data_IF_655825434766
#
_entry.id   IF_655825434766
#
_cell.length_a   1.000
_cell.length_b   1.000
_cell.length_c   1.000
_cell.angle_alpha   90.00
_cell.angle_beta   90.00
_cell.angle_gamma   90.00
#
_symmetry.space_group_name_H-M   'P 1'
#
loop_
_entity.id
_entity.type
_entity.pdbx_description
1 polymer ?
#
# COMPACT_ATOMS: atom_id res chain seq x y z
N UNK A 1 4.32 -20.03 32.95
CA UNK A 1 3.91 -19.48 31.87
C UNK A 1 4.61 -20.28 30.88
N UNK A 2 4.95 -20.78 30.14
CA UNK A 2 5.45 -21.39 28.87
C UNK A 2 6.29 -20.54 27.93
N UNK A 3 5.50 -19.30 27.85
CA UNK A 3 6.24 -18.61 26.85
C UNK A 3 6.75 -16.83 27.68
N UNK A 4 7.29 -16.04 27.50
CA UNK A 4 7.53 -14.97 28.23
C UNK A 4 6.79 -13.78 26.79
N UNK A 5 6.42 -14.05 25.56
CA UNK A 5 5.48 -13.14 25.59
C UNK A 5 4.92 -14.25 24.22
N UNK A 6 3.47 -13.76 24.02
CA UNK A 6 2.54 -14.07 23.06
C UNK A 6 2.19 -12.87 22.08
N UNK A 7 2.40 -13.31 21.08
CA UNK A 7 2.29 -11.99 19.38
C UNK A 7 1.15 -12.30 19.04
N UNK A 8 0.24 -11.62 18.71
CA UNK A 8 -1.09 -12.13 18.24
C UNK A 8 -0.74 -10.92 16.81
N UNK A 9 -0.81 -11.69 15.62
CA UNK A 9 -0.82 -11.00 14.19
C UNK A 9 0.39 -11.84 13.69
N UNK A 10 0.65 -12.26 12.33
CA UNK A 10 2.08 -13.13 11.51
C UNK A 10 2.30 -11.88 10.65
N UNK A 11 1.79 -10.66 10.55
CA UNK A 11 2.09 -9.88 9.60
C UNK A 11 3.55 -9.19 10.01
N UNK A 12 4.07 -8.32 9.06
CA UNK A 12 5.52 -7.58 9.54
C UNK A 12 5.75 -7.27 10.84
N UNK A 13 4.89 -6.42 11.12
CA UNK A 13 4.93 -5.70 12.74
C UNK A 13 5.15 -6.56 13.47
N UNK A 14 4.31 -8.11 13.81
CA UNK A 14 4.02 -9.18 14.69
C UNK A 14 5.82 -9.99 14.28
N UNK A 15 5.72 -10.47 12.76
CA UNK A 15 6.90 -10.92 12.62
C UNK A 15 8.42 -10.11 12.86
N UNK A 16 8.56 -9.02 12.81
CA UNK A 16 9.93 -8.33 13.42
C UNK A 16 9.58 -8.19 14.86
N UNK A 17 8.66 -7.97 15.53
CA UNK A 17 8.95 -8.20 16.97
C UNK A 17 9.28 -9.44 17.14
N UNK A 18 8.66 -10.87 17.00
CA UNK A 18 8.96 -12.06 17.28
C UNK A 18 10.31 -12.12 17.13
N UNK A 19 11.17 -11.95 16.19
CA UNK A 19 12.60 -11.65 15.60
C UNK A 19 13.66 -10.98 16.46
N UNK A 20 13.28 -10.37 16.93
CA UNK A 20 13.69 -9.45 17.95
C UNK A 20 13.71 -9.79 19.49
N UNK A 21 12.35 -10.25 19.79
CA UNK A 21 12.29 -10.69 21.06
C UNK A 21 13.04 -12.45 20.99
N UNK A 22 13.29 -12.73 20.53
CA UNK A 22 13.56 -14.25 20.17
C UNK A 22 15.01 -14.26 19.88
N UNK A 23 15.73 -13.11 19.50
CA UNK A 23 17.24 -12.55 19.31
C UNK A 23 17.59 -12.02 20.60
N UNK A 24 17.09 -11.46 21.46
CA UNK A 24 16.87 -11.43 23.21
C UNK A 24 16.92 -12.72 23.62
N UNK A 25 16.71 -13.53 23.37
CA UNK A 25 16.78 -15.09 24.23
C UNK A 25 15.51 -15.33 24.97
N UNK A 26 14.45 -14.38 24.30
CA UNK A 26 12.95 -14.70 24.67
C UNK A 26 12.24 -15.98 24.33
N UNK A 27 11.37 -16.75 24.91
CA UNK A 27 10.87 -17.72 24.45
C UNK A 27 9.12 -16.92 23.96
N UNK A 28 8.90 -16.87 22.71
CA UNK A 28 7.92 -16.27 21.86
C UNK A 28 6.68 -17.24 21.41
N UNK A 29 5.50 -17.04 21.71
CA UNK A 29 4.62 -18.19 21.01
C UNK A 29 3.75 -16.92 20.11
N UNK A 30 3.28 -17.10 18.89
CA UNK A 30 2.85 -16.36 17.97
C UNK A 30 1.73 -16.96 17.58
N UNK A 31 0.50 -16.49 17.11
CA UNK A 31 -0.96 -16.88 17.12
C UNK A 31 -1.64 -15.78 15.41
N UNK A 32 -1.95 -16.77 14.57
CA UNK A 32 -2.61 -16.40 13.37
C UNK A 32 -3.67 -16.72 12.96
N UNK A 33 -4.69 -15.74 12.72
CA UNK A 33 -6.64 -16.02 13.04
C UNK A 33 -6.35 -16.75 11.31
N UNK A 34 -5.64 -16.56 10.43
CA UNK A 34 -5.63 -17.33 9.04
C UNK A 34 -4.83 -18.29 8.95
N UNK A 35 -4.94 -18.91 8.19
CA UNK A 35 -4.54 -20.13 7.56
C UNK A 35 -2.52 -19.92 7.61
N UNK A 36 -2.40 -18.68 6.67
CA UNK A 36 -1.13 -18.37 6.38
C UNK A 36 -0.34 -17.33 7.13
N UNK A 37 1.02 -17.20 7.30
CA UNK A 37 1.44 -16.37 7.53
C UNK A 37 1.42 -14.71 6.69
N UNK A 38 1.56 -13.56 6.95
CA UNK A 38 2.54 -12.56 6.20
C UNK A 38 1.35 -11.38 6.79
N UNK A 39 -0.01 -11.63 6.86
CA UNK A 39 -0.73 -10.58 6.83
C UNK A 39 -1.28 -9.95 5.81
N UNK A 40 -1.30 -8.86 5.50
CA UNK A 40 -1.40 -7.75 4.30
C UNK A 40 -0.33 -8.37 3.26
N UNK A 41 0.87 -8.40 3.61
CA UNK A 41 1.62 -8.24 2.49
C UNK A 41 2.01 -9.76 2.22
N UNK A 42 1.33 -10.76 2.57
CA UNK A 42 1.15 -12.48 2.30
C UNK A 42 1.29 -12.30 0.48
N UNK A 43 2.25 -13.24 -0.09
CA UNK A 43 2.33 -13.66 -1.15
C UNK A 43 2.24 -15.13 -1.62
N UNK A 44 1.79 -15.54 -2.43
CA UNK A 44 2.20 -17.06 -3.04
C UNK A 44 2.74 -16.96 -4.50
N UNK A 45 3.42 -18.14 -4.43
CA UNK A 45 3.62 -18.12 -6.17
C UNK A 45 2.57 -19.58 -6.60
N UNK A 46 2.22 -18.44 -7.79
CA UNK A 46 1.38 -20.05 -8.92
C UNK A 46 1.78 -19.40 -10.18
N UNK A 47 1.92 -20.44 -10.68
CA UNK A 47 2.58 -20.86 -12.11
C UNK A 47 3.96 -19.80 -12.54
N UNK A 48 4.76 -19.96 -11.14
CA UNK A 48 6.00 -18.77 -11.21
C UNK A 48 5.98 -17.27 -11.32
N UNK A 49 4.71 -16.72 -11.14
CA UNK A 49 4.13 -15.61 -10.69
C UNK A 49 4.13 -15.45 -9.28
N UNK A 50 5.41 -14.14 -8.66
CA UNK A 50 4.59 -13.74 -7.54
C UNK A 50 3.26 -13.02 -7.26
N UNK A 51 2.16 -14.01 -6.73
CA UNK A 51 1.11 -13.35 -6.49
C UNK A 51 0.96 -12.54 -5.32
N UNK A 52 0.65 -11.38 -4.84
CA UNK A 52 0.32 -10.23 -3.78
C UNK A 52 -1.18 -10.36 -3.15
N UNK A 53 -1.25 -11.16 -2.48
CA UNK A 53 -3.07 -11.44 -2.08
C UNK A 53 -3.57 -10.29 -1.57
N UNK A 54 -3.11 -9.47 -1.28
CA UNK A 54 -3.91 -8.04 -0.82
C UNK A 54 -3.12 -7.14 -0.95
N UNK A 55 -3.01 -7.29 -2.68
CA UNK A 55 -2.50 -6.16 -3.30
C UNK A 55 -1.21 -5.63 -3.00
N UNK A 56 -0.38 -5.14 -4.19
CA UNK A 56 1.39 -5.36 -3.92
C UNK A 56 1.19 -3.75 -3.11
N UNK A 57 2.64 -4.42 -2.30
CA UNK A 57 3.34 -3.56 -1.03
C UNK A 57 4.46 -3.52 -1.70
N UNK A 58 5.45 -1.88 -1.78
CA UNK A 58 6.75 -1.59 -2.15
C UNK A 58 7.20 -1.45 -1.25
N UNK A 59 8.25 -2.23 -0.96
CA UNK A 59 9.40 -1.83 0.26
C UNK A 59 10.11 -0.32 0.01
N UNK A 60 9.36 0.60 0.95
CA UNK A 60 10.58 1.46 0.76
C UNK A 60 11.07 2.13 1.95
N UNK A 61 12.32 3.03 1.78
CA UNK A 61 12.53 3.72 3.40
C UNK A 61 13.83 4.33 2.68
N UNK A 62 14.16 5.69 3.76
CA UNK A 62 15.80 6.10 3.53
C UNK A 62 16.57 6.09 5.19
N UNK A 63 15.93 5.16 5.49
CA UNK A 63 16.41 4.41 7.26
C UNK A 63 17.39 3.39 6.71
N UNK A 64 18.78 3.26 6.82
CA UNK A 64 19.82 2.34 6.12
C UNK A 64 19.84 1.35 7.42
N UNK A 65 19.26 1.14 8.47
CA UNK A 65 18.72 0.23 9.43
C UNK A 65 17.98 -1.29 8.87
N UNK A 66 16.69 -0.57 8.29
CA UNK A 66 15.59 -0.97 7.99
C UNK A 66 15.81 -1.24 6.99
N UNK A 67 16.58 -0.78 5.83
CA UNK A 67 16.98 -1.33 4.39
C UNK A 67 17.92 -2.75 4.63
N UNK A 68 19.09 -2.40 5.52
CA UNK A 68 19.99 -3.55 5.76
C UNK A 68 19.02 -4.60 6.70
N UNK A 69 18.44 -4.59 7.33
CA UNK A 69 17.36 -4.89 8.16
C UNK A 69 16.89 -6.65 6.98
N UNK A 70 15.94 -5.61 6.54
CA UNK A 70 14.82 -6.87 5.36
C UNK A 70 16.16 -7.57 4.71
N UNK A 71 17.15 -6.95 3.90
CA UNK A 71 18.28 -7.39 2.92
C UNK A 71 19.04 -8.59 3.63
N UNK A 72 19.25 -8.42 4.96
CA UNK A 72 19.67 -9.77 6.12
C UNK A 72 18.46 -10.51 6.17
N UNK A 73 17.38 -10.72 5.82
CA UNK A 73 16.32 -11.74 5.87
C UNK A 73 15.97 -12.24 4.49
N UNK A 74 15.86 -11.09 3.72
CA UNK A 74 15.48 -11.40 2.04
C UNK A 74 16.22 -10.85 1.14
N UNK A 75 17.10 -11.60 -0.09
CA UNK A 75 17.31 -10.89 -0.85
C UNK A 75 15.96 -9.95 -1.54
N UNK A 76 16.53 -8.45 -1.89
CA UNK A 76 15.52 -7.81 -2.69
C UNK A 76 16.21 -7.26 -3.32
N UNK A 77 15.38 -7.24 -4.69
CA UNK A 77 15.44 -6.60 -6.25
C UNK A 77 15.25 -5.01 -5.82
N UNK A 78 15.94 -4.13 -6.65
CA UNK A 78 15.45 -2.53 -7.09
C UNK A 78 14.22 -2.71 -7.90
N UNK A 79 13.15 -1.80 -7.52
CA UNK A 79 11.57 -1.86 -7.82
C UNK A 79 11.30 0.03 -7.88
N UNK A 80 11.23 0.04 -9.05
CA UNK A 80 10.81 1.91 -8.74
C UNK A 80 9.19 1.94 -9.31
N UNK A 81 8.13 2.49 -8.06
CA UNK A 81 7.29 2.37 -8.63
C UNK A 81 7.21 3.88 -9.44
N UNK A 82 5.95 3.51 -10.50
CA UNK A 82 5.72 4.18 -11.59
C UNK A 82 4.05 4.36 -12.05
N UNK A 83 3.60 4.34 -11.25
CA UNK A 83 1.77 3.93 -11.51
C UNK A 83 1.33 4.73 -12.54
N UNK A 84 0.16 4.16 -13.51
CA UNK A 84 -0.15 5.23 -14.04
C UNK A 84 -1.62 5.49 -13.70
N UNK A 85 -2.18 6.32 -14.46
CA UNK A 85 -3.71 6.97 -13.68
C UNK A 85 -4.65 6.71 -15.52
N UNK A 86 -5.49 6.00 -15.69
CA UNK A 86 -6.67 5.69 -16.58
C UNK A 86 -7.80 6.58 -16.39
N UNK A 87 -7.99 7.84 -17.06
CA UNK A 87 -9.10 8.06 -16.99
C UNK A 87 -9.75 8.52 -18.15
N UNK A 88 -10.82 7.01 -17.97
CA UNK A 88 -11.66 7.58 -19.59
C UNK A 88 -10.76 6.68 -20.83
N UNK A 89 -10.03 6.17 -20.97
CA UNK A 89 -8.88 5.80 -21.84
C UNK A 89 -7.78 6.77 -22.14
N UNK A 90 -8.07 7.70 -21.38
CA UNK A 90 -6.60 8.60 -21.09
C UNK A 90 -5.35 8.16 -20.14
N UNK A 91 -4.16 8.44 -20.33
CA UNK A 91 -3.32 7.61 -19.29
C UNK A 91 -2.76 8.92 -18.78
N UNK A 92 -2.28 8.60 -17.95
CA UNK A 92 -1.56 10.01 -17.10
C UNK A 92 -0.07 9.48 -16.36
N UNK A 93 0.85 9.75 -15.91
CA UNK A 93 1.67 9.39 -15.13
C UNK A 93 1.62 9.73 -14.03
N UNK A 94 1.72 9.26 -12.83
CA UNK A 94 1.47 9.35 -11.58
C UNK A 94 3.23 9.63 -10.93
N UNK A 95 3.51 10.15 -9.74
CA UNK A 95 3.01 11.14 -9.04
C UNK A 95 2.76 12.37 -10.03
N UNK A 96 2.19 13.89 -9.59
CA UNK A 96 1.82 14.45 -10.66
C UNK A 96 3.24 15.56 -10.37
N UNK A 97 3.88 14.84 -12.17
CA UNK A 97 4.94 14.98 -12.40
C UNK A 97 4.80 16.23 -13.76
N UNK A 98 5.92 16.76 -14.25
CA UNK A 98 6.21 17.02 -15.51
C UNK A 98 5.30 16.53 -16.82
N UNK A 99 5.55 15.24 -16.72
CA UNK A 99 4.53 14.09 -17.54
C UNK A 99 3.09 14.83 -17.57
N UNK A 100 3.00 14.12 -16.22
CA UNK A 100 1.59 14.64 -16.04
C UNK A 100 1.06 15.61 -16.54
N UNK A 101 1.73 16.80 -16.24
CA UNK A 101 1.28 17.99 -16.67
C UNK A 101 1.47 18.63 -18.37
N UNK A 102 2.33 17.89 -19.08
CA UNK A 102 2.46 17.73 -20.50
C UNK A 102 1.33 16.84 -21.07
N UNK A 103 1.06 15.58 -20.38
CA UNK A 103 -0.33 15.04 -20.74
C UNK A 103 -1.33 15.78 -20.29
N UNK A 104 -1.77 16.49 -19.68
CA UNK A 104 -2.91 17.21 -19.44
C UNK A 104 -3.42 18.66 -20.77
N UNK A 105 -1.93 19.29 -20.44
CA UNK A 105 -2.26 20.71 -20.82
C UNK A 105 -0.88 20.87 -22.09
N UNK A 106 -0.24 19.89 -22.31
CA UNK A 106 0.79 20.25 -23.55
C UNK A 106 2.12 20.95 -22.76
N UNK A 107 1.99 21.29 -21.76
CA UNK A 107 3.30 22.08 -21.22
C UNK A 107 4.60 21.18 -21.19
N UNK A 108 5.56 21.89 -21.34
CA UNK A 108 7.32 21.37 -21.25
C UNK A 108 8.16 22.03 -20.30
N UNK A 109 8.01 23.20 -19.81
CA UNK A 109 8.49 23.84 -18.63
C UNK A 109 8.15 23.85 -17.55
N UNK A 110 8.47 23.86 -16.44
CA UNK A 110 8.31 23.86 -14.82
C UNK A 110 7.60 25.30 -14.92
N UNK A 111 7.76 26.16 -15.39
CA UNK A 111 7.31 27.76 -15.37
C UNK A 111 6.08 27.67 -15.77
N UNK A 112 5.69 27.44 -16.92
CA UNK A 112 4.33 26.65 -17.81
C UNK A 112 3.49 25.85 -17.04
N UNK A 113 3.65 24.65 -16.13
CA UNK A 113 3.08 24.30 -15.68
C UNK A 113 2.48 24.91 -14.13
N UNK A 114 3.48 25.54 -13.47
CA UNK A 114 2.94 26.42 -12.33
C UNK A 114 2.19 27.37 -12.91
N UNK A 115 2.26 27.93 -13.71
CA UNK A 115 1.41 28.56 -14.55
C UNK A 115 -0.08 28.67 -14.46
N UNK A 116 -0.02 27.77 -15.17
CA UNK A 116 -1.02 27.06 -15.43
C UNK A 116 -2.15 26.20 -14.42
N UNK A 117 -1.52 25.64 -13.43
CA UNK A 117 -2.20 25.60 -12.37
C UNK A 117 -2.40 26.46 -11.16
N UNK A 118 -1.67 27.53 -11.23
CA UNK A 118 -2.14 28.91 -10.60
C UNK A 118 -3.40 29.37 -11.25
N UNK A 119 -3.28 29.45 -12.53
CA UNK A 119 -4.66 30.09 -13.44
C UNK A 119 -5.81 29.21 -13.31
N UNK A 120 -5.73 27.97 -12.62
CA UNK A 120 -6.78 26.80 -12.40
C UNK A 120 -7.07 27.40 -10.99
N UNK A 121 -6.22 27.64 -10.31
CA UNK A 121 -6.30 27.34 -8.67
C UNK A 121 -7.65 28.91 -8.21
N UNK A 122 -6.65 29.81 -9.02
CA UNK A 122 -7.21 31.55 -8.95
C UNK A 122 -8.79 31.65 -9.21
N UNK A 123 -9.24 30.71 -10.13
CA UNK A 123 -10.79 30.49 -10.94
C UNK A 123 -11.60 30.30 -10.05
N UNK A 124 -11.21 29.24 -8.97
CA UNK A 124 -11.62 28.69 -7.70
C UNK A 124 -12.31 29.57 -6.48
N UNK A 125 -10.89 29.97 -6.20
CA UNK A 125 -11.46 31.32 -5.40
C UNK A 125 -11.70 30.58 -3.64
N UNK A 126 -11.12 29.55 -3.31
CA UNK A 126 -10.99 28.87 -2.62
C UNK A 126 -9.86 29.78 -1.77
N UNK A 127 -10.34 30.29 -0.02
CA UNK A 127 -9.09 30.47 0.96
C UNK A 127 -9.63 29.15 2.24
N UNK A 128 -10.21 28.91 2.47
CA UNK A 128 -10.48 28.33 3.45
C UNK A 128 -11.37 26.66 3.35
N UNK A 129 -10.99 25.88 2.80
CA UNK A 129 -11.27 24.73 2.21
C UNK A 129 -12.12 24.11 3.56
N UNK A 130 -13.21 23.43 3.55
CA UNK A 130 -13.66 22.71 4.28
C UNK A 130 -14.25 21.39 3.95
N UNK A 131 -13.36 20.95 3.10
CA UNK A 131 -14.40 19.14 2.18
C UNK A 131 -12.60 18.97 1.60
N UNK A 132 -12.40 17.86 1.15
CA UNK A 132 -11.43 17.26 0.45
C UNK A 132 -11.87 17.55 -0.79
N UNK A 133 -13.06 18.11 -1.66
CA UNK A 133 -13.21 18.67 -2.89
C UNK A 133 -12.46 20.24 -3.05
N UNK A 134 -13.21 20.73 -2.16
CA UNK A 134 -12.22 22.40 -1.92
C UNK A 134 -10.96 22.49 -1.45
N UNK A 135 -10.33 21.47 -0.51
CA UNK A 135 -8.81 21.43 -0.47
C UNK A 135 -8.16 21.16 -1.88
N UNK A 136 -8.59 20.13 -2.79
CA UNK A 136 -7.87 19.79 -3.75
C UNK A 136 -7.89 20.63 -4.73
N UNK A 137 -9.12 21.55 -5.22
CA UNK A 137 -9.24 22.69 -5.75
C UNK A 137 -8.50 23.53 -5.41
N UNK A 138 -8.19 24.40 -4.41
CA UNK A 138 -7.04 25.04 -3.64
C UNK A 138 -6.02 24.51 -4.24
N UNK A 139 -5.25 23.44 -4.24
CA UNK A 139 -3.88 22.84 -4.30
C UNK A 139 -3.69 22.73 -5.56
N UNK A 140 -4.34 22.45 -6.44
CA UNK A 140 -4.13 21.63 -7.87
C UNK A 140 -5.12 21.95 -8.84
N UNK A 141 -6.33 22.58 -8.59
CA UNK A 141 -7.51 23.45 -9.81
C UNK A 141 -8.21 22.17 -10.23
N UNK A 142 -8.96 22.48 -11.08
CA UNK A 142 -9.95 21.87 -11.36
C UNK A 142 -9.92 20.46 -12.30
N UNK A 143 -8.94 20.78 -13.38
CA UNK A 143 -8.25 19.57 -14.20
C UNK A 143 -7.78 18.36 -13.92
N UNK A 144 -6.97 18.74 -12.80
CA UNK A 144 -6.31 17.35 -11.66
C UNK A 144 -7.27 17.03 -11.23
N UNK A 145 -8.40 17.85 -10.37
CA UNK A 145 -9.11 17.68 -9.34
C UNK A 145 -10.18 16.08 -10.38
N UNK A 146 -11.03 16.85 -10.84
CA UNK A 146 -12.23 15.98 -11.44
C UNK A 146 -11.31 14.86 -12.68
N UNK A 147 -9.97 14.62 -13.18
CA UNK A 147 -9.48 13.72 -13.89
C UNK A 147 -8.88 13.06 -13.01
N UNK A 148 -8.00 12.89 -12.03
CA UNK A 148 -6.61 12.23 -11.13
C UNK A 148 -7.47 12.05 -9.78
N UNK A 149 -8.17 12.77 -9.34
CA UNK A 149 -8.72 12.53 -7.79
C UNK A 149 -10.04 12.33 -7.82
N UNK A 150 -11.10 13.30 -8.00
CA UNK A 150 -12.37 12.81 -7.94
C UNK A 150 -12.86 11.39 -7.28
N UNK A 151 -12.72 10.73 -8.53
CA UNK A 151 -13.49 9.10 -8.76
C UNK A 151 -13.01 8.33 -8.01
N UNK A 152 -11.64 8.73 -8.10
CA UNK A 152 -10.89 7.35 -7.59
C UNK A 152 -11.25 8.35 -5.64
N UNK A 153 -10.95 8.74 -5.16
CA UNK A 153 -11.58 9.51 -3.83
C UNK A 153 -12.66 8.71 -3.82
N UNK A 154 -13.79 8.80 -4.58
CA UNK A 154 -14.86 8.69 -4.03
C UNK A 154 -15.18 6.97 -4.24
N UNK A 155 -14.54 6.47 -4.89
CA UNK A 155 -14.65 5.12 -4.78
C UNK A 155 -13.95 4.38 -3.55
N UNK A 156 -12.86 4.97 -3.27
CA UNK A 156 -11.91 4.46 -2.07
C UNK A 156 -12.63 4.72 -0.80
N UNK A 157 -13.00 5.76 -0.76
CA UNK A 157 -13.58 6.31 0.69
C UNK A 157 -15.65 5.54 0.20
N UNK A 158 -16.37 5.32 -0.76
CA UNK A 158 -17.57 5.42 -0.58
C UNK A 158 -18.24 6.67 -0.38
N UNK A 159 -17.86 7.75 -0.56
CA UNK A 159 -18.29 9.19 -0.43
C UNK A 159 -17.97 9.79 -1.33
N UNK A 160 -18.94 11.18 -1.37
CA UNK A 160 -18.65 12.15 -2.07
C UNK A 160 -17.36 13.27 -1.65
N UNK A 161 -16.79 13.07 -2.30
CA UNK A 161 -15.67 14.38 -1.74
C UNK A 161 -16.21 15.55 -1.05
N UNK A 162 -17.32 16.02 -1.06
CA UNK A 162 -17.81 17.34 -0.05
C UNK A 162 -18.23 16.67 0.99
N UNK A 163 -17.81 15.39 1.32
CA UNK A 163 -18.62 14.74 2.70
C UNK A 163 -17.56 13.94 3.17
N UNK A 164 -16.14 14.26 2.65
CA UNK A 164 -14.61 14.14 3.21
C UNK A 164 -13.86 15.32 3.77
N UNK A 165 -13.54 14.87 5.07
CA UNK A 165 -12.29 15.79 5.91
C UNK A 165 -11.61 16.46 4.98
N UNK A 166 -11.14 17.69 4.63
CA UNK A 166 -10.14 18.59 4.09
C UNK A 166 -8.39 17.84 4.12
N UNK A 167 -8.76 17.12 5.48
CA UNK A 167 -7.59 16.68 6.05
C UNK A 167 -7.04 15.45 5.57
N UNK A 168 -7.65 14.65 4.55
CA UNK A 168 -7.09 13.44 4.08
C UNK A 168 -6.63 13.83 2.79
N UNK A 169 -6.76 14.90 2.20
CA UNK A 169 -5.89 15.71 1.75
C UNK A 169 -5.02 17.10 2.06
N UNK A 170 -4.27 16.85 3.04
CA UNK A 170 -3.36 18.18 3.68
C UNK A 170 -2.47 19.03 2.33
N UNK A 171 -1.66 17.81 1.33
CA UNK A 171 -1.01 18.55 0.70
C UNK A 171 -1.14 17.22 -0.56
N UNK A 172 -1.02 17.81 -1.82
CA UNK A 172 -0.84 17.11 -2.78
C UNK A 172 0.75 17.13 -3.63
N UNK A 173 1.64 16.14 -3.29
CA UNK A 173 3.14 16.45 -3.91
C UNK A 173 2.87 16.51 -5.49
N UNK A 174 3.30 18.10 -5.77
CA UNK A 174 3.58 18.27 -7.01
C UNK A 174 5.08 18.47 -7.38
N UNK A 175 5.46 17.77 -8.19
CA UNK A 175 6.82 17.57 -8.81
C UNK A 175 7.00 18.34 -10.14
N UNK A 176 7.67 19.44 -10.43
CA UNK A 176 7.85 20.25 -11.70
C UNK A 176 9.33 19.37 -12.48
N UNK A 177 9.62 18.39 -12.30
CA UNK A 177 10.94 17.32 -12.70
C UNK A 177 10.20 16.51 -13.90
N UNK A 178 10.47 15.75 -14.99
CA UNK A 178 10.13 14.52 -15.36
C UNK A 178 10.81 13.30 -14.76
N UNK A 179 10.07 13.13 -13.55
CA UNK A 179 10.22 11.80 -12.55
C UNK A 179 9.03 11.34 -12.44
N UNK A 180 9.35 9.90 -12.87
CA UNK A 180 7.97 9.03 -12.42
C UNK A 180 8.37 8.37 -11.07
N UNK A 181 9.13 8.61 -10.40
CA UNK A 181 9.20 7.65 -9.32
C UNK A 181 8.48 7.89 -8.40
N UNK A 182 7.44 7.12 -7.59
CA UNK A 182 6.12 7.59 -6.90
C UNK A 182 6.58 7.78 -5.22
N UNK A 183 7.90 7.04 -4.91
CA UNK A 183 8.29 7.68 -3.55
C UNK A 183 9.78 8.32 -3.97
N UNK A 184 9.98 9.54 -2.59
CA UNK A 184 10.85 9.74 -2.66
C UNK A 184 12.55 9.35 -1.87
N UNK A 185 12.24 8.44 -1.25
CA UNK A 185 13.02 7.40 -0.50
C UNK A 185 14.22 6.94 -1.21
N UNK A 186 15.27 7.13 -0.58
CA UNK A 186 16.52 6.46 -1.02
C UNK A 186 16.84 4.74 -1.25
N UNK A 187 16.06 4.08 -0.72
CA UNK A 187 15.92 2.43 -1.04
C UNK A 187 14.29 2.37 -1.41
N UNK A 188 14.29 1.21 -2.37
CA UNK A 188 12.93 0.79 -2.90
C UNK A 188 13.26 -0.23 -3.34
N UNK A 189 12.32 -1.69 -3.00
CA UNK A 189 12.40 -2.38 -3.91
C UNK A 189 11.77 -3.76 -3.45
N UNK A 190 11.36 -4.93 -3.94
CA UNK A 190 10.58 -5.91 -3.53
C UNK A 190 11.08 -7.16 -3.44
N UNK A 191 11.07 -8.47 -2.00
CA UNK A 191 11.33 -9.30 -1.66
C UNK A 191 11.41 -10.44 -2.67
N UNK A 192 12.56 -11.26 -2.96
CA UNK A 192 12.98 -11.86 -4.49
C UNK A 192 12.01 -13.10 -3.75
N UNK A 193 11.40 -14.03 -4.32
CA UNK A 193 10.02 -14.74 -4.13
C UNK A 193 9.00 -14.39 -3.19
N UNK A 194 8.62 -13.31 -3.25
CA UNK A 194 8.07 -12.38 -3.00
C UNK A 194 8.21 -11.90 -1.17
N UNK A 195 7.10 -11.36 -0.41
CA UNK A 195 7.01 -10.92 0.97
C UNK A 195 6.75 -12.75 2.38
N UNK A 196 6.16 -13.32 1.65
CA UNK A 196 6.35 -14.30 2.68
C UNK A 196 7.36 -15.15 2.65
N UNK A 197 8.44 -15.21 2.12
CA UNK A 197 9.90 -15.81 2.18
C UNK A 197 10.48 -14.35 3.47
N UNK A 198 10.24 -13.39 2.98
CA UNK A 198 10.70 -12.91 4.41
C UNK A 198 10.15 -12.73 5.81
N UNK A 199 8.94 -13.30 5.85
CA UNK A 199 8.25 -13.45 6.84
C UNK A 199 8.37 -14.57 6.99
N UNK A 200 8.52 -15.83 6.59
CA UNK A 200 9.33 -17.17 7.22
C UNK A 200 10.03 -17.34 7.72
N UNK A 201 11.39 -16.27 6.73
CA UNK A 201 12.66 -15.98 7.96
C UNK A 201 12.62 -15.31 9.35
N UNK A 202 11.88 -14.12 9.06
CA UNK A 202 11.77 -13.61 10.46
C UNK A 202 11.22 -14.97 11.42
N UNK A 203 10.40 -15.36 10.51
CA UNK A 203 9.81 -16.19 12.28
C UNK A 203 10.75 -18.09 12.27
N UNK A 204 11.82 -18.20 11.67
CA UNK A 204 12.68 -19.11 11.80
C UNK A 204 12.85 -19.31 13.59
N UNK A 205 12.27 -20.75 13.81
CA UNK A 205 12.24 -20.95 15.44
C UNK A 205 11.82 -20.66 16.17
N UNK A 206 10.41 -19.73 15.83
CA UNK A 206 9.35 -19.09 16.35
C UNK A 206 8.42 -20.62 15.99
N UNK A 207 7.33 -20.52 17.76
CA UNK A 207 6.44 -21.11 17.15
C UNK A 207 5.20 -20.48 16.56
N UNK A 208 4.47 -21.05 16.01
CA UNK A 208 3.39 -20.22 15.50
C UNK A 208 2.21 -20.97 14.81
N UNK A 209 0.92 -20.79 15.83
CA UNK A 209 -0.10 -21.46 15.53
C UNK A 209 -1.12 -20.75 14.80
N UNK A 210 -1.42 -20.94 13.34
CA UNK A 210 -2.43 -20.50 12.23
C UNK A 210 -3.77 -20.89 13.04
N UNK A 211 -4.52 -20.46 12.06
CA UNK A 211 -6.06 -20.66 12.12
C UNK A 211 -6.71 -20.55 13.86
N UNK A 212 -5.73 -19.48 14.45
CA UNK A 212 -6.22 -19.16 15.87
C UNK A 212 -6.52 -18.05 16.05
N UNK A 213 -7.85 -17.91 16.20
CA UNK A 213 -8.27 -16.47 16.62
C UNK A 213 -8.22 -16.08 18.09
N UNK A 214 -7.15 -15.13 18.39
CA UNK A 214 -6.92 -14.44 19.59
C UNK A 214 -8.52 -14.03 20.64
N UNK A 215 -8.67 -13.32 19.22
CA UNK A 215 -10.24 -12.69 20.55
C UNK A 215 -11.13 -13.93 20.81
N UNK A 216 -11.18 -14.99 20.17
CA UNK A 216 -12.50 -16.24 20.48
C UNK A 216 -11.66 -17.27 21.59
N UNK A 217 -9.92 -16.58 21.57
CA UNK A 217 -9.96 -17.76 22.78
C UNK A 217 -9.11 -16.92 23.59
N UNK A 218 -9.05 -16.10 23.74
CA UNK A 218 -8.14 -14.92 24.58
C UNK A 218 -7.59 -15.12 25.88
N UNK A 219 -8.39 -15.49 27.04
CA UNK A 219 -8.31 -16.48 28.42
C UNK A 219 -7.26 -17.14 28.31
N UNK A 220 -7.06 -18.33 27.48
CA UNK A 220 -6.45 -19.59 27.29
C UNK A 220 -5.18 -19.12 26.94
N UNK A 221 -5.43 -18.31 25.94
CA UNK A 221 -3.92 -17.85 25.00
C UNK A 221 -3.40 -16.85 26.24
N UNK A 222 -3.45 -15.98 26.46
CA UNK A 222 -2.64 -15.17 27.44
C UNK A 222 -2.58 -15.61 28.94
N UNK A 223 -3.38 -16.87 29.04
CA UNK A 223 -2.49 -18.03 30.29
C UNK A 223 -1.11 -18.27 30.44
N UNK A 224 -0.79 -18.07 28.86
CA UNK A 224 0.25 -19.13 27.82
C UNK A 224 1.43 -18.18 28.32
N UNK A 225 1.93 -16.98 28.27
CA UNK A 225 2.43 -15.68 28.25
C UNK A 225 2.39 -14.77 29.11
N UNK A 226 3.92 -14.17 29.59
CA UNK A 226 3.63 -13.20 30.64
C UNK A 226 3.46 -11.56 30.07
N UNK A 227 3.37 -11.77 28.57
CA UNK A 227 3.28 -10.23 28.37
C UNK A 227 2.38 -11.04 26.56
N UNK A 228 1.39 -9.83 26.49
CA UNK A 228 0.77 -9.53 25.16
C UNK A 228 1.35 -8.41 24.20
N UNK A 229 1.14 -8.97 22.90
CA UNK A 229 1.53 -7.51 22.04
C UNK A 229 0.29 -8.44 20.77
N UNK A 230 -0.22 -7.15 20.88
CA UNK A 230 -1.82 -7.41 20.02
C UNK A 230 -1.24 -6.45 18.70
N UNK A 231 -1.53 -7.05 17.87
CA UNK A 231 -1.25 -6.54 16.08
C UNK A 231 -2.34 -6.29 15.50
N UNK A 232 -3.58 -6.76 15.75
CA UNK A 232 -4.54 -6.63 15.62
C UNK A 232 -5.51 -5.38 15.69
N UNK A 233 -7.07 -5.42 15.08
CA UNK A 233 -7.58 -3.86 15.24
C UNK A 233 -7.91 -3.52 16.40
N UNK A 234 -7.53 -2.32 17.13
CA UNK A 234 -7.57 -1.93 18.61
C UNK A 234 -8.96 -1.97 18.97
N UNK A 235 -9.52 -1.38 18.41
CA UNK A 235 -11.08 -1.66 18.46
C UNK A 235 -11.65 -2.62 19.19
N UNK A 236 -11.21 -3.68 18.72
CA UNK A 236 -11.59 -5.46 18.89
C UNK A 236 -11.60 -5.74 19.85
N UNK A 237 -9.60 -5.66 20.20
CA UNK A 237 -9.35 -6.12 21.62
C UNK A 237 -9.85 -5.88 22.89
N UNK A 238 -10.42 -4.08 22.79
CA UNK A 238 -11.41 -3.48 23.80
C UNK A 238 -12.99 -3.94 23.65
N UNK A 239 -12.96 -4.84 22.39
CA UNK A 239 -14.68 -5.22 22.56
C UNK A 239 -15.59 -4.51 22.04
N UNK A 240 -15.05 -3.14 21.38
CA UNK A 240 -15.80 -2.25 20.57
C UNK A 240 -17.02 -1.42 21.59
N UNK A 241 -16.13 -1.01 22.73
CA UNK A 241 -16.61 -0.49 24.19
C UNK A 241 -17.19 0.97 23.67
N UNK A 242 -15.74 1.59 23.14
CA UNK A 242 -15.78 2.86 22.25
C UNK A 242 -16.56 3.47 21.16
N UNK A 243 -17.01 2.07 20.22
CA UNK A 243 -17.54 1.86 19.18
C UNK A 243 -16.28 1.52 17.92
N UNK A 244 -16.62 1.27 17.13
CA UNK A 244 -15.99 0.50 16.09
C UNK A 244 -15.44 1.74 15.54
N UNK A 245 -13.88 1.58 14.98
CA UNK A 245 -13.64 2.44 13.98
C UNK A 245 -13.59 2.91 12.51
N UNK A 246 -14.16 3.41 12.01
CA UNK A 246 -14.40 3.45 10.69
C UNK A 246 -12.87 3.43 10.10
N UNK A 247 -13.28 2.10 8.85
CA UNK A 247 -11.97 1.40 7.72
C UNK A 247 -13.15 1.33 6.58
N UNK A 248 -12.52 1.21 5.68
CA UNK A 248 -12.81 0.64 4.23
C UNK A 248 -12.01 -0.49 3.97
N UNK A 249 -12.77 -1.75 3.43
CA UNK A 249 -12.76 -3.09 3.07
C UNK A 249 -12.28 -2.90 1.57
N UNK A 250 -11.20 -3.58 0.93
CA UNK A 250 -10.92 -3.96 0.05
C UNK A 250 -11.47 -5.41 -0.64
N UNK A 251 -12.03 -5.33 -1.79
CA UNK A 251 -12.28 -6.54 -2.43
C UNK A 251 -11.18 -7.16 -3.72
N UNK A 252 -10.73 -7.53 -3.53
CA UNK A 252 -9.15 -8.33 -4.61
C UNK A 252 -9.79 -9.85 -5.22
N UNK A 253 -10.23 -9.08 -6.82
CA UNK A 253 -10.53 -10.47 -7.27
C UNK A 253 -9.40 -10.43 -8.29
N UNK A 254 -8.67 -11.77 -8.29
CA UNK A 254 -7.89 -12.47 -9.01
C UNK A 254 -8.16 -12.69 -10.51
N UNK A 255 -7.89 -12.50 -11.74
CA UNK A 255 -7.83 -12.79 -13.04
C UNK A 255 -6.90 -13.57 -13.76
N UNK A 256 -7.15 -14.59 -14.27
CA UNK A 256 -6.06 -15.27 -15.36
C UNK A 256 -6.42 -14.67 -16.74
N UNK A 257 -5.59 -14.12 -17.54
CA UNK A 257 -5.50 -13.48 -19.08
C UNK A 257 -4.96 -14.23 -20.25
N UNK A 258 -5.24 -14.13 -20.72
CA UNK A 258 -4.21 -15.04 -22.10
C UNK A 258 -3.42 -13.75 -22.92
N UNK A 259 -2.78 -13.42 -21.82
CA UNK A 259 -1.63 -12.44 -22.54
C UNK A 259 -0.33 -12.29 -21.54
N UNK A 260 0.35 -11.71 -22.05
CA UNK A 260 1.66 -11.89 -21.46
C UNK A 260 2.17 -10.58 -20.73
N UNK A 261 1.35 -9.34 -21.59
CA UNK A 261 1.54 -8.18 -20.90
C UNK A 261 0.39 -7.54 -21.32
N UNK A 262 -1.12 -7.19 -19.89
CA UNK A 262 -2.03 -6.88 -20.34
C UNK A 262 -2.31 -5.18 -20.03
N UNK A 263 -1.48 -4.76 -19.59
CA UNK A 263 -1.42 -3.01 -19.48
C UNK A 263 -0.10 -2.42 -19.25
N UNK A 264 0.79 -3.04 -19.68
CA UNK A 264 2.64 -2.53 -20.11
C UNK A 264 2.97 -1.94 -18.99
N UNK A 265 2.52 -1.95 -17.65
CA UNK A 265 2.46 -1.53 -16.44
C UNK A 265 2.08 -2.24 -15.12
N UNK A 266 2.78 -2.60 -14.06
CA UNK A 266 2.82 -3.46 -13.10
C UNK A 266 1.41 -2.69 -12.40
N UNK A 267 1.10 -1.01 -11.67
CA UNK A 267 -0.05 -0.61 -11.21
C UNK A 267 -0.76 0.46 -12.46
N UNK A 268 -1.65 0.03 -12.64
CA UNK A 268 -2.71 1.03 -13.01
C UNK A 268 -3.97 1.37 -12.36
N UNK A 269 -3.92 2.99 -12.74
CA UNK A 269 -4.78 3.43 -10.97
C UNK A 269 -6.45 3.95 -12.13
N UNK A 270 -7.67 3.18 -12.08
CA UNK A 270 -8.52 3.68 -12.74
C UNK A 270 -8.79 5.20 -12.00
N UNK A 271 -8.93 6.31 -12.50
CA UNK A 271 -9.73 7.60 -11.54
C UNK A 271 -11.03 7.94 -12.17
N UNK A 272 -11.51 7.48 -12.89
CA UNK A 272 -13.03 7.89 -13.34
C UNK A 272 -13.75 7.44 -12.60
N UNK A 273 -15.27 7.70 -12.16
CA UNK A 273 -16.09 6.89 -11.28
C UNK A 273 -17.31 6.06 -12.02
N UNK A 274 -16.86 5.67 -13.70
CA UNK A 274 -17.91 4.89 -14.68
C UNK A 274 -16.91 3.31 -14.12
N UNK A 275 -16.37 3.10 -13.68
CA UNK A 275 -15.70 1.76 -13.68
C UNK A 275 -15.74 1.62 -12.04
N UNK A 276 -16.25 0.31 -11.12
CA UNK A 276 -16.10 -0.04 -9.99
C UNK A 276 -15.01 -0.07 -9.04
N UNK A 277 -14.12 -0.39 -9.95
CA UNK A 277 -12.68 -0.55 -8.94
C UNK A 277 -11.63 0.65 -9.23
N UNK A 278 -10.51 0.50 -8.08
CA UNK A 278 -9.40 1.48 -8.52
C UNK A 278 -8.21 1.44 -8.79
N UNK A 279 -8.11 0.15 -9.23
CA UNK A 279 -6.86 -0.32 -9.72
C UNK A 279 -7.01 -1.30 -10.28
N UNK A 280 -6.02 -1.88 -11.47
CA UNK A 280 -5.66 -3.26 -11.91
C UNK A 280 -3.97 -3.39 -11.16
N UNK A 281 -4.06 -4.43 -10.91
CA UNK A 281 -2.30 -4.86 -11.09
C UNK A 281 -2.35 -5.94 -11.75
N UNK A 282 -0.91 -6.08 -12.32
CA UNK A 282 -0.71 -7.01 -13.13
C UNK A 282 0.95 -7.84 -12.38
N UNK A 283 0.38 -8.62 -12.06
CA UNK A 283 1.90 -9.13 -10.51
C UNK A 283 3.14 -9.92 -11.43
N UNK A 284 3.22 -10.11 -12.98
CA UNK A 284 3.73 -10.20 -13.84
C UNK A 284 5.11 -9.00 -13.46
N UNK A 285 4.31 -7.66 -13.55
CA UNK A 285 5.17 -6.30 -13.73
C UNK A 285 5.52 -6.22 -12.15
N UNK A 286 5.90 -7.25 -11.34
CA UNK A 286 6.75 -6.83 -9.78
C UNK A 286 7.67 -7.53 -9.62
N UNK A 287 8.12 -8.68 -10.78
CA UNK A 287 9.29 -9.65 -10.66
C UNK A 287 9.90 -9.47 -11.72
N UNK A 288 10.94 -9.00 -12.50
CA UNK A 288 11.96 -8.62 -13.09
C UNK A 288 12.25 -10.21 -13.93
N UNK A 289 11.44 -11.16 -13.44
CA UNK A 289 12.62 -12.72 -14.08
C UNK A 289 11.33 -13.23 -14.51
N UNK A 290 10.09 -12.03 -14.86
CA UNK A 290 8.83 -12.77 -15.25
C UNK A 290 9.15 -12.42 -17.02
N UNK A 291 9.88 -11.05 -16.56
CA UNK A 291 9.74 -10.47 -18.67
C UNK A 291 10.79 -11.29 -19.21
N UNK A 292 12.01 -12.29 -18.58
CA UNK A 292 13.17 -12.91 -19.46
C UNK A 292 12.80 -13.87 -19.58
N UNK A 293 11.40 -14.94 -18.98
CA UNK A 293 10.97 -15.82 -19.80
C UNK A 293 10.47 -16.04 -21.05
N UNK A 294 9.89 -14.43 -21.78
CA UNK A 294 9.49 -14.98 -22.95
C UNK A 294 10.36 -14.58 -24.37
N UNK A 295 11.53 -15.00 -24.18
CA UNK A 295 12.98 -15.44 -25.08
C UNK A 295 13.26 -16.55 -25.58
#
# INVERSE_FOLDING_TARGET
MAYDYLIVGSGLSGASMAFFLRSSNKKVLMVESRESVGGNIATKVEDGITVHLYGPHIFHTSDEFAWGFVNEHCEMYPFINSPLANYKGEIYHLPFNMNTFRELWGVTTPEEAKAKIAEEVAKENIKNPQNLEEQALMLVGRTIFEKLIKGYSEKQWGRNCRDLPASIIKRIPLRFAYDNNYFDDLYQGLPKGGYSVLIENLLKGIEVKTNTDFLLHRKELEALASHVIYTGPIDAYFGYEQGRLEYRSLRFEAKELPADDFQHNPVVNFTSSDVPYTRICEHKGFDPSCYNRSS
#
